data_IF_014951832393
#
_entry.id   IF_014951832393
#
_cell.length_a   1.000
_cell.length_b   1.000
_cell.length_c   1.000
_cell.angle_alpha   90.00
_cell.angle_beta   90.00
_cell.angle_gamma   90.00
#
_symmetry.space_group_name_H-M   'P 1'
#
loop_
_entity.id
_entity.type
_entity.pdbx_description
1 polymer ?
#
# COMPACT_ATOMS: atom_id res chain seq x y z
N UNK A 1 -22.88 -15.59 -28.87
CA UNK A 1 -22.15 -16.90 -28.28
C UNK A 1 -22.82 -16.75 -27.29
N UNK A 2 -23.03 -18.38 -27.40
CA UNK A 2 -24.23 -18.92 -25.90
C UNK A 2 -22.80 -19.86 -25.63
N UNK A 3 -22.34 -19.33 -24.32
CA UNK A 3 -21.19 -20.54 -23.57
C UNK A 3 -21.93 -21.02 -22.67
N UNK A 4 -22.30 -22.80 -22.87
CA UNK A 4 -22.79 -23.67 -22.14
C UNK A 4 -22.27 -23.68 -20.89
N UNK A 5 -22.83 -24.24 -19.58
CA UNK A 5 -21.79 -24.01 -18.09
C UNK A 5 -21.05 -25.48 -18.17
N UNK A 6 -21.33 -25.84 -18.50
CA UNK A 6 -20.28 -27.15 -19.26
C UNK A 6 -19.05 -27.29 -19.54
N UNK A 7 -19.12 -25.52 -20.30
CA UNK A 7 -17.87 -25.24 -20.99
C UNK A 7 -17.24 -24.72 -19.83
N UNK A 8 -17.79 -24.10 -18.66
CA UNK A 8 -16.93 -23.36 -17.57
C UNK A 8 -15.47 -24.17 -17.12
N UNK A 9 -14.45 -24.14 -16.54
CA UNK A 9 -13.25 -24.47 -16.27
C UNK A 9 -13.67 -25.30 -14.60
N UNK A 10 -14.75 -24.69 -14.07
CA UNK A 10 -15.36 -24.94 -12.54
C UNK A 10 -15.86 -26.25 -12.54
N UNK A 11 -16.28 -26.59 -13.85
CA UNK A 11 -17.50 -27.89 -14.10
C UNK A 11 -16.50 -29.04 -15.08
N UNK A 12 -15.23 -28.79 -15.30
CA UNK A 12 -14.22 -30.10 -15.69
C UNK A 12 -14.04 -29.52 -17.21
N UNK A 13 -14.70 -28.11 -17.75
CA UNK A 13 -14.30 -27.48 -18.92
C UNK A 13 -12.84 -27.03 -18.93
N UNK A 14 -12.00 -26.51 -20.25
CA UNK A 14 -11.21 -26.07 -20.16
C UNK A 14 -10.96 -24.93 -19.27
N UNK A 15 -9.83 -24.28 -18.90
CA UNK A 15 -9.77 -22.80 -18.63
C UNK A 15 -9.37 -22.17 -19.71
N UNK A 16 -10.06 -20.96 -19.38
CA UNK A 16 -9.93 -19.43 -20.28
C UNK A 16 -8.26 -18.74 -20.51
N UNK A 17 -7.44 -19.05 -19.91
CA UNK A 17 -6.33 -18.55 -19.06
C UNK A 17 -5.39 -19.82 -19.02
N UNK A 18 -4.16 -19.69 -19.61
CA UNK A 18 -3.30 -20.85 -19.16
C UNK A 18 -2.54 -20.57 -18.33
N UNK A 19 -2.28 -19.31 -17.68
CA UNK A 19 -1.46 -18.89 -16.42
C UNK A 19 -2.67 -18.23 -15.54
N UNK A 20 -2.17 -18.47 -14.25
CA UNK A 20 -3.05 -17.87 -12.97
C UNK A 20 -3.14 -16.33 -12.99
N UNK A 21 -3.79 -15.83 -13.10
CA UNK A 21 -4.14 -14.26 -12.88
C UNK A 21 -4.03 -14.28 -11.40
N UNK A 22 -3.11 -13.35 -11.08
CA UNK A 22 -2.78 -12.97 -9.17
C UNK A 22 -3.75 -11.45 -8.83
N UNK A 23 -4.38 -11.57 -7.94
CA UNK A 23 -4.58 -10.26 -7.48
C UNK A 23 -3.82 -9.93 -6.64
N UNK A 24 -3.15 -8.62 -6.77
CA UNK A 24 -2.61 -7.79 -6.46
C UNK A 24 -1.18 -8.16 -6.15
N UNK A 25 -0.84 -8.73 -7.77
CA UNK A 25 0.55 -8.23 -8.20
C UNK A 25 1.39 -7.38 -8.38
N UNK A 26 2.56 -7.14 -7.57
CA UNK A 26 3.18 -5.71 -7.45
C UNK A 26 3.23 -5.05 -9.26
N UNK A 27 3.03 -3.87 -9.52
CA UNK A 27 3.52 -3.07 -10.44
C UNK A 27 4.96 -2.57 -10.26
N UNK A 28 5.75 -3.31 -10.94
CA UNK A 28 7.49 -2.89 -10.93
C UNK A 28 8.11 -1.92 -11.72
N UNK A 29 8.94 -0.93 -11.46
CA UNK A 29 9.39 -0.18 -12.09
C UNK A 29 10.70 -1.55 -13.22
N UNK A 30 11.38 -0.58 -13.76
CA UNK A 30 12.29 -1.25 -14.70
C UNK A 30 13.25 -2.24 -13.68
N UNK A 31 14.12 -2.88 -13.65
CA UNK A 31 14.96 -3.23 -12.81
C UNK A 31 16.21 -2.38 -12.52
N UNK A 32 16.73 -1.54 -13.86
CA UNK A 32 18.04 -0.53 -13.51
C UNK A 32 17.62 0.23 -13.00
N UNK A 33 16.66 0.91 -13.03
CA UNK A 33 16.19 2.27 -12.50
C UNK A 33 15.79 1.87 -10.91
N UNK A 34 15.25 0.85 -10.22
CA UNK A 34 14.92 0.09 -9.00
C UNK A 34 16.83 -0.14 -7.99
N UNK A 35 17.64 -0.55 -9.01
CA UNK A 35 19.46 -0.72 -8.63
C UNK A 35 19.59 0.17 -8.55
N UNK A 36 19.73 1.69 -9.56
CA UNK A 36 20.35 2.74 -9.40
C UNK A 36 20.62 3.89 -8.18
N UNK A 37 19.16 3.57 -7.62
CA UNK A 37 18.47 4.00 -6.35
C UNK A 37 19.20 3.18 -5.17
N UNK A 38 18.94 2.15 -5.48
CA UNK A 38 19.98 1.36 -4.02
C UNK A 38 21.44 1.25 -4.13
N UNK A 39 22.01 1.95 -5.11
CA UNK A 39 23.31 1.16 -5.22
C UNK A 39 24.02 2.46 -4.77
N UNK A 40 23.13 3.75 -5.19
CA UNK A 40 23.22 5.48 -4.26
C UNK A 40 23.02 5.61 -2.79
N UNK A 41 21.86 4.55 -2.18
CA UNK A 41 22.27 4.49 -1.24
C UNK A 41 23.28 3.78 -0.32
N UNK A 42 23.96 2.62 -1.17
CA UNK A 42 24.90 2.02 -0.36
C UNK A 42 26.16 2.73 -0.57
N UNK A 43 26.58 3.29 -1.99
CA UNK A 43 27.85 4.32 -1.87
C UNK A 43 27.90 6.13 -0.54
N UNK A 44 26.56 6.08 -0.42
CA UNK A 44 26.60 7.20 0.80
C UNK A 44 26.72 6.54 2.01
N UNK A 45 26.26 5.24 2.19
CA UNK A 45 26.65 4.17 3.27
C UNK A 45 25.62 4.91 3.95
N UNK A 46 24.35 4.78 3.77
CA UNK A 46 23.42 5.55 4.86
C UNK A 46 21.78 4.94 3.89
N UNK A 47 21.30 4.02 4.83
CA UNK A 47 20.15 2.91 3.72
C UNK A 47 18.98 3.42 4.72
N UNK A 48 18.66 4.27 6.07
CA UNK A 48 18.07 4.57 6.79
C UNK A 48 17.55 6.06 7.80
N UNK A 49 17.34 6.01 8.83
CA UNK A 49 17.47 6.78 9.26
C UNK A 49 17.47 8.86 8.95
N UNK A 50 16.45 9.23 8.43
CA UNK A 50 16.21 10.23 7.67
C UNK A 50 17.28 10.87 6.71
N UNK A 51 17.72 9.64 5.81
CA UNK A 51 18.76 9.34 4.61
C UNK A 51 18.34 10.55 3.33
N UNK A 52 18.91 10.82 3.03
CA UNK A 52 18.45 11.46 1.55
C UNK A 52 17.55 11.18 0.63
N UNK A 53 17.52 9.59 0.24
CA UNK A 53 16.68 8.87 -0.19
C UNK A 53 15.14 9.30 0.21
N UNK A 54 14.83 9.66 1.50
CA UNK A 54 13.77 10.06 1.95
C UNK A 54 13.02 10.84 2.66
N UNK A 55 13.96 11.86 2.49
CA UNK A 55 13.83 13.44 2.43
C UNK A 55 13.44 13.71 1.46
N UNK A 56 13.79 13.15 0.10
CA UNK A 56 13.35 13.43 -1.49
C UNK A 56 12.25 13.00 -1.35
N UNK A 57 11.97 11.57 -1.34
CA UNK A 57 10.79 11.15 -1.38
C UNK A 57 9.47 12.49 -0.60
N UNK A 58 9.60 12.34 0.67
CA UNK A 58 9.05 13.50 1.32
C UNK A 58 8.50 14.93 0.70
N UNK A 59 9.62 15.25 0.14
CA UNK A 59 9.49 16.78 -1.04
C UNK A 59 8.42 16.33 -2.06
N UNK A 60 8.90 15.40 -2.66
CA UNK A 60 8.03 14.96 -3.96
C UNK A 60 6.36 14.33 -3.53
N UNK A 61 6.61 13.73 -2.08
CA UNK A 61 5.33 13.71 -1.71
C UNK A 61 4.17 14.87 -1.75
N UNK A 62 4.94 15.91 -0.72
CA UNK A 62 4.25 16.74 -0.29
C UNK A 62 3.86 17.83 -1.52
N UNK A 63 4.42 18.15 -2.63
CA UNK A 63 4.13 18.29 -3.93
C UNK A 63 2.96 17.97 -4.28
N UNK A 64 3.27 16.69 -4.69
CA UNK A 64 1.91 16.14 -4.90
C UNK A 64 0.40 15.34 -4.48
N UNK A 65 0.61 15.56 -3.34
CA UNK A 65 -0.47 15.60 -2.56
C UNK A 65 -0.75 16.99 -2.05
N UNK A 66 -0.16 18.01 -2.40
CA UNK A 66 -0.62 19.56 -2.32
C UNK A 66 -0.45 19.44 -0.31
N UNK A 67 0.22 18.81 0.30
CA UNK A 67 0.33 19.31 2.07
C UNK A 67 1.47 19.88 2.49
N UNK A 68 1.53 20.24 3.70
CA UNK A 68 2.42 21.55 3.87
C UNK A 68 3.81 19.99 4.03
N UNK A 69 3.12 19.33 5.06
CA UNK A 69 4.31 17.88 5.77
C UNK A 69 3.49 16.36 5.48
N UNK A 70 4.95 15.67 4.91
CA UNK A 70 4.85 14.18 5.27
C UNK A 70 5.60 13.38 6.21
N UNK A 71 5.12 12.62 6.83
CA UNK A 71 6.04 11.71 7.33
C UNK A 71 6.24 10.72 7.16
N UNK A 72 7.16 10.01 6.44
CA UNK A 72 7.26 7.95 6.01
C UNK A 72 7.53 7.58 6.98
N UNK A 73 6.75 6.71 7.49
CA UNK A 73 6.55 5.23 7.99
C UNK A 73 7.28 4.34 7.76
N UNK A 74 7.57 3.19 8.19
CA UNK A 74 7.88 1.63 7.79
C UNK A 74 6.64 0.71 7.16
N UNK A 75 5.32 1.41 7.98
CA UNK A 75 4.20 0.95 7.13
C UNK A 75 2.60 1.50 7.93
N UNK A 76 1.55 1.22 7.54
CA UNK A 76 -0.03 2.33 7.71
C UNK A 76 0.14 2.06 8.91
N UNK A 77 -0.17 0.39 9.62
CA UNK A 77 -0.11 0.79 10.69
C UNK A 77 0.43 1.66 12.05
N UNK A 78 1.99 1.01 11.50
CA UNK A 78 3.00 2.52 12.59
C UNK A 78 2.74 3.51 12.31
N UNK A 79 2.01 4.30 11.21
CA UNK A 79 1.29 6.08 11.00
C UNK A 79 0.47 5.94 12.01
N UNK A 80 -0.46 4.95 12.01
CA UNK A 80 -1.80 4.90 12.83
C UNK A 80 -1.68 4.98 14.10
N UNK A 81 -0.61 4.66 14.94
CA UNK A 81 0.07 4.68 15.86
C UNK A 81 0.34 5.17 16.31
N UNK A 82 1.38 6.08 15.72
CA UNK A 82 2.05 6.87 16.28
C UNK A 82 0.84 8.63 16.00
N UNK A 83 0.15 8.77 15.13
CA UNK A 83 -0.85 9.56 15.03
C UNK A 83 -1.63 9.55 16.32
N UNK A 84 -2.47 8.57 16.46
CA UNK A 84 -3.16 8.22 17.81
C UNK A 84 -2.21 9.00 19.39
N UNK A 85 -1.24 8.49 18.95
CA UNK A 85 -0.15 8.79 20.27
C UNK A 85 -0.14 10.43 20.09
N UNK A 86 0.57 11.30 19.35
CA UNK A 86 1.07 12.34 18.68
C UNK A 86 -0.54 13.45 18.89
N UNK A 87 -1.98 12.70 18.95
CA UNK A 87 -3.19 13.63 18.96
C UNK A 87 -3.42 13.30 20.58
N UNK A 88 -2.74 12.60 21.12
CA UNK A 88 -3.02 12.09 23.02
C UNK A 88 -5.01 11.68 22.89
N UNK A 89 -5.27 11.56 22.29
CA UNK A 89 -6.58 10.59 21.58
C UNK A 89 -7.27 9.35 23.13
N UNK A 90 -8.16 9.76 23.83
CA UNK A 90 -8.27 8.76 24.72
C UNK A 90 -9.70 8.36 24.31
N UNK A 91 -10.42 7.18 24.81
CA UNK A 91 -11.20 6.60 25.23
C UNK A 91 -11.77 5.91 23.66
N UNK A 92 -12.44 6.25 22.75
CA UNK A 92 -13.27 5.31 21.65
C UNK A 92 -13.30 5.96 20.45
N UNK A 93 -12.58 5.69 19.30
CA UNK A 93 -12.27 6.38 18.22
C UNK A 93 -12.71 5.82 16.97
N UNK A 94 -14.17 6.23 16.28
CA UNK A 94 -15.32 6.17 15.63
C UNK A 94 -14.49 5.71 14.24
N UNK A 95 -14.59 5.49 12.99
CA UNK A 95 -14.26 4.53 12.06
C UNK A 95 -15.02 3.92 10.86
N UNK A 96 -15.37 4.38 9.66
CA UNK A 96 -15.75 3.57 8.73
C UNK A 96 -15.49 2.52 8.49
N UNK A 97 -15.86 1.43 8.74
CA UNK A 97 -15.85 -0.30 7.49
C UNK A 97 -16.30 0.20 6.76
N UNK A 98 -15.78 -0.17 5.57
CA UNK A 98 -16.09 -0.53 4.53
C UNK A 98 -16.20 -1.69 4.29
N UNK A 99 -17.34 -2.41 4.28
CA UNK A 99 -17.08 -3.97 3.77
C UNK A 99 -17.63 -4.03 2.14
N UNK A 100 -17.49 -4.58 0.85
CA UNK A 100 -18.18 -4.33 -0.25
C UNK A 100 -19.50 -4.72 -0.03
N UNK A 101 -20.41 -4.81 0.71
CA UNK A 101 -21.83 -4.55 0.45
C UNK A 101 -22.38 -3.73 1.76
N UNK A 102 -21.96 -3.44 2.43
CA UNK A 102 -22.85 -2.65 3.85
C UNK A 102 -21.73 -1.70 4.88
N UNK A 103 -21.83 -0.52 4.70
CA UNK A 103 -20.56 0.83 5.42
C UNK A 103 -21.31 0.40 6.54
N UNK A 104 -20.78 -0.20 7.60
CA UNK A 104 -21.10 0.13 9.04
C UNK A 104 -20.04 0.63 9.97
N UNK A 105 -20.37 1.41 10.89
CA UNK A 105 -19.33 2.41 11.81
C UNK A 105 -18.78 1.54 12.76
N UNK A 106 -17.75 1.25 13.34
CA UNK A 106 -17.42 0.68 14.20
C UNK A 106 -16.02 0.96 14.77
N UNK A 107 -16.13 0.83 16.29
CA UNK A 107 -15.34 2.02 17.12
C UNK A 107 -14.16 0.98 17.79
N UNK A 108 -12.48 1.51 17.84
CA UNK A 108 -11.78 1.00 18.34
C UNK A 108 -11.31 2.06 19.74
N UNK A 109 -11.70 0.93 20.84
CA UNK A 109 -10.79 1.69 22.25
C UNK A 109 -9.37 1.69 22.48
N UNK A 110 -8.90 2.95 22.05
CA UNK A 110 -7.57 2.75 22.51
C UNK A 110 -7.09 2.85 24.24
#
# INVERSE_FOLDING_TARGET
MQCEFTQMALWGGQPLFTETLHVGRPNLLPKAEILAEITAAFDRLWLTNRGPCLQQFEAELCQRLNVPHCILVSNATLALMILLKALDLQGEVTFTRKSGLCRTEKSLKI
#
